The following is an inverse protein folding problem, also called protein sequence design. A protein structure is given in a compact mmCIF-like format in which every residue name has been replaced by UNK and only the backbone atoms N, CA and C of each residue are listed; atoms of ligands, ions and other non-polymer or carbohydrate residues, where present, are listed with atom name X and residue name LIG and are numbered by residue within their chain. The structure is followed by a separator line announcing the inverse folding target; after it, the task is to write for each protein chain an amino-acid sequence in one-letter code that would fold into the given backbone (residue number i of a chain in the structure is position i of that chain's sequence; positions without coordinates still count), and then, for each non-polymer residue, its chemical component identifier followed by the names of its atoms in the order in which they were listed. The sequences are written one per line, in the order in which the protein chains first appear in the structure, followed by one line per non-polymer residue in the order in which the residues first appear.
data_IF_822350796942
#
_entry.id   IF_822350796942
#
_cell.length_a   1.000
_cell.length_b   1.000
_cell.length_c   1.000
_cell.angle_alpha   90.00
_cell.angle_beta   90.00
_cell.angle_gamma   90.00
#
_symmetry.space_group_name_H-M   'P 1'
#
loop_
_entity.id
_entity.type
_entity.pdbx_description
1 polymer ?
#
# COMPACT_ATOMS: atom_id res chain seq x y z
N UNK A 1 16.91 15.25 -20.92
CA UNK A 1 16.07 14.39 -20.02
C UNK A 1 15.20 15.19 -19.33
N UNK A 2 13.86 14.73 -19.27
CA UNK A 2 13.42 16.00 -18.80
C UNK A 2 13.32 16.16 -17.10
N UNK A 3 13.68 16.63 -16.74
CA UNK A 3 13.58 17.00 -15.10
C UNK A 3 12.28 16.45 -14.25
N UNK A 4 11.23 16.40 -15.23
CA UNK A 4 10.24 15.90 -14.09
C UNK A 4 9.99 13.97 -14.42
N UNK A 5 10.73 13.54 -15.44
CA UNK A 5 10.83 12.34 -15.51
C UNK A 5 11.13 11.53 -14.71
N UNK A 6 12.86 12.57 -14.12
CA UNK A 6 14.00 12.18 -13.59
C UNK A 6 13.23 11.86 -12.15
N UNK A 7 12.78 12.90 -11.86
CA UNK A 7 12.15 13.03 -10.37
C UNK A 7 11.07 12.17 -9.85
N UNK A 8 10.12 11.64 -11.12
CA UNK A 8 9.59 10.36 -11.28
C UNK A 8 9.70 9.37 -10.84
N UNK A 9 10.67 8.98 -11.30
CA UNK A 9 11.08 7.82 -11.33
C UNK A 9 12.01 7.83 -10.27
N UNK A 10 12.81 8.73 -9.68
CA UNK A 10 13.59 8.42 -8.41
C UNK A 10 12.63 8.40 -7.29
N UNK A 11 11.41 8.96 -7.24
CA UNK A 11 10.66 9.33 -5.83
C UNK A 11 9.77 7.41 -6.08
N UNK A 12 9.30 6.68 -7.34
CA UNK A 12 8.77 5.52 -7.83
C UNK A 12 10.12 4.54 -7.12
N UNK A 13 11.31 4.56 -7.30
CA UNK A 13 12.11 3.46 -7.06
C UNK A 13 12.50 3.72 -4.97
N UNK A 14 12.23 4.96 -4.99
CA UNK A 14 12.49 5.80 -3.53
C UNK A 14 10.98 4.97 -2.32
N UNK A 15 10.15 4.88 -2.98
CA UNK A 15 9.16 4.20 -2.86
C UNK A 15 9.13 2.50 -2.42
N UNK A 16 9.40 2.36 -3.77
CA UNK A 16 9.77 0.85 -3.59
C UNK A 16 10.49 0.35 -2.64
N UNK A 17 11.89 1.21 -2.10
CA UNK A 17 13.28 0.85 -1.39
C UNK A 17 12.31 0.94 0.15
N UNK A 18 11.59 1.62 0.07
CA UNK A 18 10.94 1.91 1.52
C UNK A 18 9.94 0.65 2.11
N UNK A 19 9.53 0.54 0.74
CA UNK A 19 8.78 -0.73 0.83
C UNK A 19 9.48 -1.81 1.85
N UNK A 20 10.11 -1.84 0.89
CA UNK A 20 11.46 -3.17 1.34
C UNK A 20 12.02 -3.24 2.33
N UNK A 21 12.22 -2.12 2.99
CA UNK A 21 12.89 -1.73 4.26
C UNK A 21 11.28 -2.13 5.63
N UNK A 22 10.56 -1.83 5.36
CA UNK A 22 9.31 -1.64 5.99
C UNK A 22 8.59 -2.57 6.08
N UNK A 23 9.31 -3.65 4.97
CA UNK A 23 8.97 -5.13 5.01
C UNK A 23 9.75 -5.90 6.16
N UNK A 24 11.08 -5.47 6.30
CA UNK A 24 11.54 -6.14 7.23
C UNK A 24 11.12 -5.72 8.94
N UNK A 25 10.22 -4.73 9.31
CA UNK A 25 9.64 -4.75 10.13
C UNK A 25 8.36 -5.64 11.04
N UNK A 26 9.04 -6.78 10.73
CA UNK A 26 7.73 -7.81 10.59
C UNK A 26 7.81 -8.13 12.30
N UNK A 27 6.52 -8.51 12.59
CA UNK A 27 6.40 -9.40 14.35
C UNK A 27 5.49 -10.49 13.52
N UNK A 28 6.18 -12.05 13.58
CA UNK A 28 5.71 -13.11 13.01
C UNK A 28 4.26 -13.75 13.91
N UNK A 29 3.32 -14.55 13.15
CA UNK A 29 2.19 -14.43 13.73
C UNK A 29 1.89 -16.10 13.40
N UNK A 30 1.36 -16.71 14.37
CA UNK A 30 1.12 -18.18 14.24
C UNK A 30 0.53 -18.43 13.14
N UNK A 31 -0.80 -17.61 12.63
CA UNK A 31 -0.88 -17.93 11.06
C UNK A 31 -0.12 -18.25 10.23
N UNK A 32 1.11 -18.15 10.49
CA UNK A 32 2.47 -17.71 9.23
C UNK A 32 1.90 -16.63 7.98
N UNK A 33 1.20 -15.67 8.38
CA UNK A 33 0.94 -14.49 8.08
C UNK A 33 1.48 -13.23 8.67
N UNK A 34 2.80 -12.74 8.75
CA UNK A 34 3.75 -11.63 9.38
C UNK A 34 2.58 -10.64 9.53
N UNK A 35 3.12 -10.01 10.44
CA UNK A 35 2.23 -8.37 10.60
C UNK A 35 3.46 -7.76 10.22
N UNK A 36 3.29 -6.94 9.26
CA UNK A 36 4.34 -5.69 8.69
C UNK A 36 3.90 -4.27 8.30
N UNK A 37 4.99 -3.41 8.40
CA UNK A 37 4.73 -2.29 7.97
C UNK A 37 4.59 -1.73 6.59
N UNK A 38 4.53 -3.22 5.83
CA UNK A 38 4.58 -2.82 4.74
C UNK A 38 3.04 -2.13 3.89
N UNK A 39 2.30 -2.35 4.58
CA UNK A 39 1.03 -1.42 4.02
C UNK A 39 0.38 -0.54 4.49
N UNK A 40 1.73 0.24 5.32
CA UNK A 40 1.72 2.07 6.10
C UNK A 40 2.19 2.17 4.70
N UNK A 41 3.85 1.48 4.08
CA UNK A 41 4.70 2.24 3.13
C UNK A 41 3.63 2.02 1.41
N UNK A 42 2.59 1.26 1.39
CA UNK A 42 1.57 1.20 0.20
C UNK A 42 0.83 2.01 0.15
N UNK A 43 0.39 2.62 1.77
CA UNK A 43 -0.50 3.48 1.38
C UNK A 43 0.28 4.77 1.11
N UNK A 44 1.43 5.15 2.15
CA UNK A 44 1.82 5.98 1.58
C UNK A 44 2.68 6.24 0.27
N UNK A 45 2.94 5.49 -0.30
CA UNK A 45 2.95 5.09 -2.11
C UNK A 45 2.32 5.80 -2.43
N UNK A 46 0.67 5.21 -2.44
CA UNK A 46 -0.47 5.80 -3.06
C UNK A 46 -1.05 7.27 -2.81
N UNK A 47 -0.55 8.10 -1.62
CA UNK A 47 -1.32 9.47 -1.00
C UNK A 47 0.39 10.41 -1.81
N UNK A 48 1.49 9.94 -1.59
CA UNK A 48 2.32 10.30 -2.32
C UNK A 48 2.76 10.69 -3.98
N UNK A 49 2.42 9.68 -4.29
CA UNK A 49 2.90 9.41 -5.79
C UNK A 49 1.46 9.68 -6.53
N UNK A 50 0.31 9.42 -5.96
CA UNK A 50 -0.74 9.18 -6.84
C UNK A 50 -0.65 7.53 -7.29
N UNK A 51 -2.30 7.34 -7.72
CA UNK A 51 -2.89 6.54 -8.16
C UNK A 51 -1.90 5.87 -8.80
N UNK A 52 -1.38 6.22 -10.16
CA UNK A 52 -0.49 5.83 -11.18
C UNK A 52 1.12 5.37 -10.69
N UNK A 53 1.66 6.10 -10.30
CA UNK A 53 3.15 6.07 -9.84
C UNK A 53 2.99 5.47 -8.21
N UNK A 54 1.97 4.87 -7.28
CA UNK A 54 2.01 4.39 -6.52
C UNK A 54 1.90 3.07 -6.46
N UNK A 55 0.73 2.59 -7.87
CA UNK A 55 0.50 1.28 -8.18
C UNK A 55 2.12 0.84 -9.12
N UNK A 56 3.16 1.69 -9.78
CA UNK A 56 4.40 1.39 -10.52
C UNK A 56 5.28 1.08 -9.58
N UNK A 57 5.55 1.73 -8.28
CA UNK A 57 6.33 1.82 -7.90
C UNK A 57 6.06 0.30 -6.68
N UNK A 58 4.50 0.04 -6.43
CA UNK A 58 4.56 -1.64 -5.92
C UNK A 58 4.84 -2.85 -7.18
N UNK A 59 4.70 -2.58 -8.07
CA UNK A 59 4.85 -3.30 -8.98
C UNK A 59 6.34 -3.91 -9.57
N UNK A 60 7.08 -2.73 -9.07
CA UNK A 60 8.78 -2.76 -8.96
C UNK A 60 9.33 -2.94 -7.38
N UNK A 61 8.72 -2.45 -6.38
CA UNK A 61 9.02 -3.58 -5.39
C UNK A 61 8.56 -5.35 -5.29
N UNK A 62 7.14 -5.65 -6.33
CA UNK A 62 6.81 -7.07 -6.25
C UNK A 62 8.22 -7.40 -7.60
N UNK A 63 8.14 -6.90 -8.85
CA UNK A 63 9.18 -7.42 -9.51
C UNK A 63 10.53 -8.18 -9.14
N UNK A 64 11.23 -6.97 -7.77
CA UNK A 64 12.47 -7.23 -7.53
C UNK A 64 11.93 -8.21 -6.34
N UNK A 65 11.26 -8.38 -5.48
CA UNK A 65 11.22 -9.78 -4.94
C UNK A 65 10.74 -11.06 -5.67
N UNK A 66 10.11 -11.06 -6.87
CA UNK A 66 9.51 -12.08 -7.60
C UNK A 66 11.16 -12.81 -8.51
N UNK A 67 12.31 -11.50 -8.59
CA UNK A 67 13.25 -11.99 -9.55
C UNK A 67 14.59 -12.95 -8.13
N UNK A 68 13.69 -12.90 -7.40
CA UNK A 68 15.28 -13.33 -6.00
C UNK A 68 15.26 -12.57 -4.69
N UNK A 69 15.30 -11.11 -5.33
CA UNK A 69 15.59 -10.09 -4.48
C UNK A 69 14.88 -10.15 -2.89
N UNK A 70 15.86 -10.22 -1.73
CA UNK A 70 15.30 -10.79 -0.44
C UNK A 70 14.91 -9.15 0.11
N UNK A 71 13.34 -8.67 -0.63
CA UNK A 71 12.85 -7.68 -0.51
C UNK A 71 11.55 -7.62 0.55
N UNK A 72 11.12 -8.97 0.52
CA UNK A 72 10.01 -9.47 1.11
C UNK A 72 10.12 -9.42 2.58
N UNK A 73 9.07 -9.85 3.67
CA UNK A 73 8.79 -9.86 5.18
C UNK A 73 10.46 -10.99 5.19
N UNK A 74 10.88 -10.63 6.26
CA UNK A 74 12.10 -12.08 6.98
C UNK A 74 12.92 -12.20 5.61
N UNK A 75 13.57 -11.27 4.93
CA UNK A 75 14.22 -10.73 4.31
C UNK A 75 14.14 -11.98 3.28
N UNK A 76 12.71 -12.91 2.83
CA UNK A 76 12.30 -13.43 1.76
C UNK A 76 12.46 -12.81 0.08
N UNK A 77 12.12 -13.51 -0.83
CA UNK A 77 12.01 -13.60 -1.86
C UNK A 77 11.97 -14.70 -3.22
N UNK A 78 11.63 -14.53 -4.11
CA UNK A 78 11.20 -15.23 -5.14
C UNK A 78 9.69 -15.95 -5.72
N UNK A 79 9.48 -16.18 -6.57
CA UNK A 79 8.20 -16.25 -7.28
C UNK A 79 7.54 -17.54 -5.82
N UNK A 80 7.94 -18.19 -5.56
CA UNK A 80 7.31 -18.94 -4.27
C UNK A 80 6.09 -18.04 -3.29
N UNK A 81 6.73 -17.17 -3.13
CA UNK A 81 6.17 -16.52 -2.21
C UNK A 81 5.11 -15.69 -2.10
N UNK A 82 5.12 -15.61 -3.77
CA UNK A 82 4.29 -14.85 -4.26
C UNK A 82 2.93 -16.02 -4.87
N UNK A 83 3.33 -17.09 -4.78
CA UNK A 83 2.15 -18.41 -4.79
C UNK A 83 2.50 -18.91 -3.69
N UNK A 84 2.70 -18.36 -2.23
CA UNK A 84 2.31 -19.16 -1.28
C UNK A 84 1.28 -18.33 -0.74
N UNK A 85 0.98 -18.55 0.87
CA UNK A 85 -0.15 -17.79 2.21
C UNK A 85 -0.21 -16.58 2.11
N UNK A 86 0.96 -15.50 1.64
CA UNK A 86 1.16 -13.99 1.70
C UNK A 86 1.11 -13.53 0.51
N UNK A 87 1.00 -14.40 -0.51
CA UNK A 87 1.59 -13.73 -1.99
C UNK A 87 0.15 -12.99 -2.21
N UNK A 88 -0.57 -13.51 -1.89
CA UNK A 88 -2.09 -12.18 -1.92
C UNK A 88 -2.25 -10.95 -1.88
N UNK A 89 -1.41 -10.83 -1.06
CA UNK A 89 -1.49 -9.43 0.19
C UNK A 89 -0.50 -8.68 -0.93
N UNK A 90 0.52 -9.57 -1.24
CA UNK A 90 1.51 -9.05 -1.63
C UNK A 90 1.26 -8.46 -3.67
N UNK A 91 0.41 -9.24 -4.08
CA UNK A 91 0.16 -9.21 -5.43
C UNK A 91 -1.11 -8.18 -5.21
N UNK A 92 -1.77 -7.48 -4.54
CA UNK A 92 -2.94 -6.66 -4.41
C UNK A 92 -1.97 -5.37 -4.07
N UNK A 93 -0.70 -5.09 -3.48
CA UNK A 93 0.13 -4.04 -3.31
C UNK A 93 -0.24 -2.65 -4.27
N UNK A 94 -0.02 -3.34 -5.74
CA UNK A 94 -0.03 -2.26 -6.55
C UNK A 94 -1.49 -1.78 -6.76
N UNK A 95 -2.39 -2.72 -7.16
CA UNK A 95 -3.80 -2.46 -7.04
C UNK A 95 -4.62 -1.23 -5.05
N UNK A 96 -3.98 -2.03 -4.22
CA UNK A 96 -4.17 -1.06 -3.03
C UNK A 96 -3.69 0.49 -3.39
N UNK A 97 -2.11 0.76 -3.66
CA UNK A 97 -1.98 1.98 -4.10
C UNK A 97 -2.65 2.88 -5.14
N UNK A 98 -2.84 2.20 -6.05
CA UNK A 98 -3.72 2.76 -6.95
C UNK A 98 -4.83 3.24 -6.81
N UNK A 99 -5.71 2.16 -5.54
CA UNK A 99 -6.94 2.80 -4.67
C UNK A 99 -6.65 3.86 -3.92
N UNK A 100 -6.44 3.81 -3.11
CA UNK A 100 -5.44 5.01 -2.22
C UNK A 100 -5.23 6.08 -2.89
N UNK A 101 -4.21 6.10 -4.09
CA UNK A 101 -3.96 7.40 -4.93
C UNK A 101 -5.08 7.51 -5.52
N UNK A 102 -6.07 7.35 -5.99
CA UNK A 102 -7.67 7.74 -6.40
C UNK A 102 -7.78 8.90 -5.51
N UNK A 103 -8.00 8.52 -4.22
CA UNK A 103 -8.76 9.46 -3.22
C UNK A 103 -7.75 10.58 -3.21
N UNK A 104 -6.73 10.55 -3.49
CA UNK A 104 -5.60 12.46 -3.37
C UNK A 104 -6.07 13.25 -4.11
N UNK A 105 -6.63 14.38 -3.93
CA UNK A 105 -6.59 15.05 -5.09
C UNK A 105 -5.46 15.97 -6.15
N UNK A 106 -5.57 14.98 -7.23
CA UNK A 106 -4.69 15.58 -8.13
C UNK A 106 -4.50 17.44 -8.64
N UNK A 107 -3.72 17.73 -7.48
CA UNK A 107 -3.12 19.42 -7.94
C UNK A 107 -3.50 19.29 -9.71
N UNK A 108 -4.07 19.50 -10.46
CA UNK A 108 -4.09 20.34 -11.65
C UNK A 108 -3.73 21.96 -11.32
N UNK A 109 -2.71 22.36 -11.93
CA UNK A 109 -2.11 23.29 -12.26
C UNK A 109 -3.65 24.23 -13.03
N UNK A 110 -4.66 24.65 -11.97
CA UNK A 110 -5.39 25.93 -12.69
C UNK A 110 -5.36 27.24 -11.17
N UNK A 111 -4.61 27.50 -12.19
CA UNK A 111 -4.92 29.71 -10.83
C UNK A 111 -6.33 29.23 -10.61
N UNK A 112 -6.64 29.89 -9.76
CA UNK A 112 -7.69 30.99 -9.34
C UNK A 112 -8.82 29.93 -8.91
N UNK A 113 -9.37 29.76 -7.87
CA UNK A 113 -10.42 29.94 -7.06
C UNK A 113 -10.19 29.44 -5.18
N UNK A 114 -10.29 29.84 -4.65
CA UNK A 114 -10.26 30.17 -3.19
C UNK A 114 -12.15 29.87 -3.22
N UNK A 115 -12.27 29.22 -2.34
CA UNK A 115 -13.56 28.15 -2.37
C UNK A 115 -13.61 27.94 -1.01
N UNK A 116 -14.40 28.27 0.35
CA UNK A 116 -15.01 27.25 1.32
C UNK A 116 -15.07 26.53 1.55
N UNK A 117 -15.02 26.20 2.69
CA UNK A 117 -14.67 25.69 4.15
C UNK A 117 -15.61 23.87 3.81
N UNK A 118 -16.51 24.19 2.68
CA UNK A 118 -17.46 22.61 2.83
C UNK A 118 -16.60 22.07 1.47
N UNK A 119 -15.94 22.06 1.14
CA UNK A 119 -15.10 21.66 -0.01
C UNK A 119 -13.86 20.68 0.30
N UNK A 120 -13.34 21.42 1.64
CA UNK A 120 -12.40 20.62 2.08
C UNK A 120 -12.60 19.43 2.65
N UNK A 121 -14.22 19.47 3.40
CA UNK A 121 -14.60 18.34 4.19
C UNK A 121 -14.94 17.03 2.90
N UNK A 122 -15.47 17.46 1.90
CA UNK A 122 -15.61 16.45 0.66
C UNK A 122 -14.13 15.85 0.69
N UNK A 123 -13.39 16.76 0.09
CA UNK A 123 -12.26 15.64 0.07
C UNK A 123 -11.52 15.15 1.25
N UNK A 124 -11.68 15.08 1.98
CA UNK A 124 -11.31 14.59 3.05
C UNK A 124 -12.15 13.32 3.36
N UNK A 125 -13.59 13.88 3.26
CA UNK A 125 -14.14 12.31 2.88
C UNK A 125 -14.31 10.78 1.99
N UNK A 126 -14.00 11.37 1.06
CA UNK A 126 -13.67 11.15 -0.09
C UNK A 126 -12.17 10.35 -0.09
N UNK A 127 -10.86 10.87 0.50
CA UNK A 127 -9.78 10.97 0.70
C UNK A 127 -9.90 8.83 1.73
N UNK A 128 -10.65 9.07 2.91
CA UNK A 128 -10.90 8.31 3.66
C UNK A 128 -11.22 7.09 3.37
N UNK A 129 -12.64 7.62 2.03
CA UNK A 129 -13.16 6.20 1.73
C UNK A 129 -12.59 5.76 0.67
N UNK A 130 -11.39 6.51 -0.31
CA UNK A 130 -10.54 5.39 -1.00
C UNK A 130 -9.35 4.61 -0.48
N UNK A 131 -8.66 5.08 1.03
CA UNK A 131 -8.27 4.69 1.59
C UNK A 131 -8.68 3.07 2.23
N UNK A 132 -10.03 3.39 2.97
CA UNK A 132 -10.86 1.81 3.35
C UNK A 132 -10.76 1.52 2.17
N UNK A 133 -11.38 1.52 1.13
CA UNK A 133 -11.74 0.70 -0.30
C UNK A 133 -10.09 0.22 -0.74
N UNK A 134 -9.25 0.61 -0.70
CA UNK A 134 -8.03 -0.14 -0.89
C UNK A 134 -7.52 -0.63 -0.01
N UNK A 135 -7.63 -0.88 1.32
CA UNK A 135 -7.03 -1.37 2.58
C UNK A 135 -7.79 -2.51 2.58
N UNK A 136 -9.27 -2.78 2.14
CA UNK A 136 -10.05 -3.76 1.84
C UNK A 136 -9.98 -4.50 1.37
N UNK A 137 -9.78 -4.22 -0.05
CA UNK A 137 -9.52 -4.80 -1.07
C UNK A 137 -7.94 -5.85 -1.30
N UNK A 138 -7.30 -5.61 -0.33
CA UNK A 138 -6.11 -5.50 -0.06
C UNK A 138 -5.99 -7.11 0.63
N UNK A 139 -7.14 -7.03 1.75
CA UNK A 139 -7.60 -8.06 2.93
C UNK A 139 -8.32 -9.33 2.18
N UNK A 140 -9.22 -8.80 1.11
CA UNK A 140 -10.05 -10.16 0.54
C UNK A 140 -9.10 -10.26 -0.31
N UNK A 141 -8.51 -10.00 -1.31
CA UNK A 141 -7.66 -10.57 -2.16
C UNK A 141 -6.55 -11.73 -1.32
N UNK A 142 -5.82 -11.02 -0.35
CA UNK A 142 -5.51 -11.57 1.02
C UNK A 142 -5.50 -13.04 1.26
N UNK A 143 -6.61 -12.79 1.94
CA UNK A 143 -7.13 -13.69 2.42
C UNK A 143 -8.00 -14.58 1.16
N UNK A 144 -7.90 -14.32 0.21
CA UNK A 144 -8.66 -15.46 -0.84
C UNK A 144 -7.66 -16.78 -0.78
N UNK A 145 -6.45 -15.56 -1.27
CA UNK A 145 -5.05 -16.38 -1.96
C UNK A 145 -4.76 -17.13 -1.05
N UNK A 146 -5.08 -16.76 0.74
CA UNK A 146 -4.66 -17.37 1.47
C UNK A 146 -5.06 -19.06 2.55
N UNK A 147 -6.51 -18.41 1.60
CA UNK A 147 -7.55 -19.83 2.16
C UNK A 147 -7.19 -20.98 0.56
N UNK A 148 -7.16 -20.65 -0.15
CA UNK A 148 -6.34 -21.00 -1.68
C UNK A 148 -5.32 -21.93 -1.73
N UNK A 149 -4.49 -21.21 -1.20
CA UNK A 149 -2.91 -21.94 -0.57
C UNK A 149 -2.85 -22.47 0.22
N UNK A 150 -3.77 -22.84 1.59
CA UNK A 150 -3.80 -23.10 2.92
C UNK A 150 -4.96 -24.41 2.81
N UNK A 151 -5.81 -24.42 1.81
CA UNK A 151 -7.18 -25.32 2.18
C UNK A 151 -7.54 -24.69 3.24
N UNK A 152 -7.22 -23.85 3.96
CA UNK A 152 -8.59 -23.10 5.48
C UNK A 152 -9.34 -23.08 4.67
N UNK A 153 -10.67 -22.95 5.86
CA UNK A 153 -12.06 -22.50 5.51
C UNK A 153 -12.16 -20.61 5.59
N UNK A 154 -13.16 -20.16 4.59
CA UNK A 154 -13.38 -18.62 4.84
C UNK A 154 -13.29 -18.02 6.15
N UNK A 155 -13.55 -18.80 7.25
CA UNK A 155 -14.07 -18.34 8.41
C UNK A 155 -12.74 -18.28 8.94
N UNK A 156 -11.86 -19.45 9.06
CA UNK A 156 -10.13 -20.01 9.77
C UNK A 156 -9.45 -18.89 9.17
N UNK A 157 -9.57 -18.30 7.48
CA UNK A 157 -8.84 -17.17 6.91
C UNK A 157 -9.17 -16.18 7.62
N UNK A 158 -10.43 -15.33 7.56
CA UNK A 158 -10.81 -14.39 8.44
C UNK A 158 -10.35 -14.49 9.52
N UNK A 159 -10.37 -14.84 10.23
CA UNK A 159 -9.29 -15.09 11.72
C UNK A 159 -8.24 -15.35 11.75
N UNK A 160 -7.53 -15.82 10.90
CA UNK A 160 -6.01 -15.87 10.93
C UNK A 160 -5.47 -14.73 10.24
N UNK A 161 -6.11 -13.97 9.23
CA UNK A 161 -5.69 -12.62 8.15
C UNK A 161 -6.11 -11.25 8.77
N UNK A 162 -7.49 -11.54 9.00
CA UNK A 162 -8.00 -9.65 9.15
C UNK A 162 -8.24 -9.58 10.41
N UNK A 163 -8.46 -10.74 11.57
CA UNK A 163 -9.36 -9.51 12.83
C UNK A 163 -8.20 -9.26 13.73
N UNK A 164 -6.61 -10.44 13.94
CA UNK A 164 -5.83 -9.68 14.87
C UNK A 164 -5.24 -8.34 13.84
N UNK A 165 -5.41 -8.20 12.74
CA UNK A 165 -4.48 -6.84 11.90
C UNK A 165 -5.41 -5.72 11.98
N UNK A 166 -6.70 -5.57 12.59
CA UNK A 166 -7.46 -4.48 12.62
C UNK A 166 -7.08 -3.30 13.20
N UNK A 167 -6.43 -3.62 14.39
CA UNK A 167 -6.14 -2.48 15.18
C UNK A 167 -5.29 -1.68 14.15
N UNK A 168 -3.64 -2.60 14.43
CA UNK A 168 -2.54 -2.02 13.48
C UNK A 168 -3.02 -1.65 11.85
N UNK A 169 -3.91 -2.24 11.37
CA UNK A 169 -4.14 -1.17 10.16
C UNK A 169 -4.96 -0.29 10.10
N UNK A 170 -6.02 0.37 11.49
CA UNK A 170 -6.37 1.55 11.64
C UNK A 170 -5.16 2.26 11.77
N UNK A 171 -4.09 2.15 12.72
CA UNK A 171 -3.08 3.27 13.11
C UNK A 171 -2.29 3.32 11.88
N UNK A 172 -1.98 1.98 11.01
CA UNK A 172 -1.26 2.35 9.68
C UNK A 172 -1.81 3.28 8.76
N UNK A 173 -2.93 3.12 8.72
CA UNK A 173 -4.02 3.70 7.75
C UNK A 173 -4.05 5.35 8.07
N UNK A 174 -4.20 5.42 9.40
CA UNK A 174 -4.25 6.60 9.97
C UNK A 174 -2.78 8.08 10.03
N UNK A 175 -1.47 6.67 10.14
CA UNK A 175 -0.25 7.66 10.36
C UNK A 175 0.03 7.68 8.87
N UNK A 176 -0.66 6.76 7.85
CA UNK A 176 -0.37 6.61 6.10
C UNK A 176 -0.61 7.86 5.90
N UNK A 177 -2.02 7.91 6.03
CA UNK A 177 -2.92 8.48 5.58
C UNK A 177 -2.65 10.24 5.75
N UNK A 178 -2.49 10.64 7.13
CA UNK A 178 -2.07 12.30 7.49
C UNK A 178 -0.34 12.49 7.08
N UNK A 179 0.42 11.14 7.25
CA UNK A 179 1.94 11.89 7.03
C UNK A 179 2.10 11.67 5.28
N UNK A 180 1.37 11.02 5.15
CA UNK A 180 1.29 10.85 3.16
C UNK A 180 1.05 12.19 2.74
N UNK A 181 0.36 13.03 3.13
CA UNK A 181 -0.58 14.25 2.76
C UNK A 181 0.31 15.28 3.34
N UNK A 182 1.13 15.23 4.27
CA UNK A 182 2.04 16.06 4.99
C UNK A 182 3.42 16.51 4.00
N UNK A 183 3.67 15.15 3.36
CA UNK A 183 5.18 15.05 2.70
C UNK A 183 4.45 15.19 1.52
N UNK A 184 3.56 14.80 0.94
CA UNK A 184 3.00 15.23 -0.59
C UNK A 184 3.03 16.87 -0.46
N UNK A 185 2.23 17.70 0.57
CA UNK A 185 2.75 18.85 0.32
C UNK A 185 3.66 19.55 0.41
N UNK A 186 4.86 18.84 1.05
CA UNK A 186 6.23 19.38 0.90
C UNK A 186 7.08 19.49 0.00
N UNK A 187 6.95 18.35 -1.44
CA UNK A 187 7.83 17.76 -2.02
C UNK A 187 7.24 18.81 -3.29
N UNK A 188 5.66 18.76 -3.57
CA UNK A 188 4.82 20.18 -4.80
C UNK A 188 5.23 21.12 -4.49
#
# INVERSE_FOLDING_TARGET
MNSNKTKDLTTIALMAALTAIMAQIAIPMPSGVPMTLQTLAVTLAGVILGAKGGALSMLVYLLLGAVGVPVFSEFCGGLGILVGPTGGFLISFPLMAFIVGLGVPQERSSSGASTGDGKNNLHSIRFWGFLIAGTTVNYIVGTAIFCLSTGASLSAGVAACVLPFIPTTIVKALVGGILGKRIRKAIN
#
